data_IF_875574152582
#
_entry.id   IF_875574152582
#
_cell.length_a   1.000
_cell.length_b   1.000
_cell.length_c   1.000
_cell.angle_alpha   90.00
_cell.angle_beta   90.00
_cell.angle_gamma   90.00
#
_symmetry.space_group_name_H-M   'P 1'
#
loop_
_entity.id
_entity.type
_entity.pdbx_description
1 polymer ?
#
# COMPACT_ATOMS: atom_id res chain seq x y z
N UNK A 1 20.01 2.16 35.29
CA UNK A 1 18.40 2.35 35.47
C UNK A 1 18.56 3.42 33.96
N UNK A 2 18.31 2.69 32.90
CA UNK A 2 17.66 3.29 32.15
C UNK A 2 16.84 4.61 32.30
N UNK A 3 16.90 5.98 32.18
CA UNK A 3 15.60 6.81 32.42
C UNK A 3 14.70 6.65 31.24
N UNK A 4 13.33 6.30 31.92
CA UNK A 4 12.89 6.36 31.15
C UNK A 4 12.96 7.81 29.87
N UNK A 5 12.86 8.62 30.21
CA UNK A 5 12.87 10.00 29.85
C UNK A 5 13.83 10.06 28.24
N UNK A 6 14.84 9.45 28.89
CA UNK A 6 15.86 9.11 27.24
C UNK A 6 15.64 7.67 27.05
N UNK A 7 14.78 7.05 27.15
CA UNK A 7 14.21 5.83 26.29
C UNK A 7 12.87 6.59 25.17
N UNK A 8 12.22 6.92 26.11
CA UNK A 8 11.18 8.12 25.43
C UNK A 8 11.91 8.95 23.75
N UNK A 9 13.10 10.01 24.33
CA UNK A 9 13.62 10.52 23.62
C UNK A 9 14.21 9.98 22.24
N UNK A 10 15.21 8.70 22.08
CA UNK A 10 15.67 8.07 21.32
C UNK A 10 14.70 7.58 20.88
N UNK A 11 13.57 6.77 21.29
CA UNK A 11 12.47 6.59 20.37
C UNK A 11 12.06 7.28 19.30
N UNK A 12 11.43 9.08 19.81
CA UNK A 12 11.54 9.98 19.10
C UNK A 12 12.15 10.06 17.58
N UNK A 13 13.41 10.34 18.49
CA UNK A 13 14.94 10.33 17.09
C UNK A 13 14.40 9.21 16.25
N UNK A 14 14.30 7.94 16.60
CA UNK A 14 14.04 6.88 15.76
C UNK A 14 13.23 7.27 14.68
N UNK A 15 11.79 7.26 15.38
CA UNK A 15 10.65 7.00 14.69
C UNK A 15 10.86 8.34 13.52
N UNK A 16 11.26 9.75 14.03
CA UNK A 16 11.72 10.79 13.07
C UNK A 16 12.13 10.90 11.87
N UNK A 17 13.52 9.66 11.93
CA UNK A 17 14.28 9.13 11.00
C UNK A 17 13.71 8.56 10.12
N UNK A 18 12.32 7.19 10.59
CA UNK A 18 11.97 6.49 9.95
C UNK A 18 10.61 7.76 9.17
N UNK A 19 10.33 8.38 9.68
CA UNK A 19 9.19 8.86 9.16
C UNK A 19 10.10 10.02 8.01
N UNK A 20 11.20 10.11 8.21
CA UNK A 20 11.74 11.49 7.18
C UNK A 20 12.48 10.64 5.74
N UNK A 21 12.53 9.92 6.55
CA UNK A 21 14.43 8.95 5.55
C UNK A 21 13.77 7.84 5.03
N UNK A 22 12.55 7.36 5.18
CA UNK A 22 12.29 5.81 4.43
C UNK A 22 10.77 6.29 4.19
N UNK A 23 9.68 6.70 5.36
CA UNK A 23 7.84 6.99 4.43
C UNK A 23 8.28 8.04 3.80
N UNK A 24 8.52 9.25 3.96
CA UNK A 24 8.54 10.35 3.17
C UNK A 24 8.65 10.08 1.66
N UNK A 25 10.18 9.92 1.76
CA UNK A 25 10.82 9.75 -0.27
C UNK A 25 9.58 8.70 -0.67
N UNK A 26 9.06 7.87 -0.19
CA UNK A 26 8.48 7.05 -0.77
C UNK A 26 7.20 7.43 -1.00
N UNK A 27 6.48 8.40 -0.22
CA UNK A 27 5.19 9.23 -0.33
C UNK A 27 5.79 9.92 -1.84
N UNK A 28 6.84 10.60 -1.86
CA UNK A 28 7.02 11.60 -3.07
C UNK A 28 6.82 10.97 -4.10
N UNK A 29 8.30 9.70 -3.98
CA UNK A 29 8.20 9.28 -5.43
C UNK A 29 6.70 8.32 -5.48
N UNK A 30 5.54 7.84 -5.07
CA UNK A 30 4.77 7.56 -5.17
C UNK A 30 3.42 8.83 -6.36
N UNK A 31 3.39 10.13 -5.18
CA UNK A 31 2.95 11.38 -5.86
C UNK A 31 3.79 11.46 -7.02
N UNK A 32 4.89 11.40 -7.64
CA UNK A 32 5.29 11.76 -8.65
C UNK A 32 5.23 10.54 -9.62
N UNK A 33 4.71 9.53 -9.34
CA UNK A 33 4.56 8.24 -10.32
C UNK A 33 3.15 8.49 -11.01
N UNK A 34 2.16 8.82 -9.96
CA UNK A 34 0.79 8.96 -10.48
C UNK A 34 0.61 10.34 -11.18
N UNK A 35 1.02 11.48 -10.95
CA UNK A 35 1.32 12.68 -11.81
C UNK A 35 1.60 12.23 -13.17
N UNK A 36 2.59 11.58 -13.39
CA UNK A 36 3.49 11.00 -14.52
C UNK A 36 2.39 10.35 -15.44
N UNK A 37 1.81 9.18 -14.62
CA UNK A 37 0.57 8.57 -15.30
C UNK A 37 -0.62 8.92 -15.65
N UNK A 38 -1.25 10.06 -14.95
CA UNK A 38 -1.74 11.24 -15.58
C UNK A 38 -1.67 11.62 -16.70
N UNK A 39 -0.51 12.18 -16.73
CA UNK A 39 0.30 13.10 -17.39
C UNK A 39 0.34 12.52 -18.73
N UNK A 40 0.39 11.22 -18.86
CA UNK A 40 0.73 10.22 -20.39
C UNK A 40 -0.64 9.53 -20.59
N UNK A 41 -1.93 9.63 -19.91
CA UNK A 41 -3.35 9.31 -19.97
C UNK A 41 -2.72 7.48 -19.68
N UNK A 42 -1.95 7.05 -19.00
CA UNK A 42 -1.97 5.45 -18.97
C UNK A 42 -2.65 5.49 -17.84
N UNK A 43 -2.66 6.38 -16.65
CA UNK A 43 -3.62 5.71 -15.45
C UNK A 43 -5.55 5.51 -16.38
N UNK A 44 -5.69 6.45 -17.22
CA UNK A 44 -7.09 6.22 -17.80
C UNK A 44 -7.17 4.87 -18.42
N UNK A 45 -5.63 3.95 -19.01
CA UNK A 45 -5.33 2.86 -19.72
C UNK A 45 -5.62 1.80 -18.56
N UNK A 46 -4.94 1.57 -17.75
CA UNK A 46 -5.11 1.20 -16.52
C UNK A 46 -6.28 1.09 -15.50
N UNK A 47 -7.00 2.07 -15.33
CA UNK A 47 -8.50 1.90 -14.86
C UNK A 47 -9.16 1.19 -15.84
N UNK A 48 -9.50 1.19 -16.87
CA UNK A 48 -10.25 1.04 -17.92
C UNK A 48 -10.05 -1.12 -17.82
N UNK A 49 -8.82 -1.07 -17.65
CA UNK A 49 -8.23 -2.81 -17.77
C UNK A 49 -8.72 -3.15 -16.08
N UNK A 50 -8.53 -2.31 -15.75
CA UNK A 50 -8.78 -3.41 -13.91
C UNK A 50 -10.16 -2.88 -13.66
N UNK A 51 -10.99 -1.94 -14.17
CA UNK A 51 -12.41 -1.64 -13.99
C UNK A 51 -13.60 -2.96 -13.54
N UNK A 52 -13.20 -4.02 -14.30
CA UNK A 52 -14.07 -4.92 -14.15
C UNK A 52 -14.05 -5.93 -12.81
N UNK A 53 -12.13 -5.86 -12.34
CA UNK A 53 -11.86 -6.13 -10.73
C UNK A 53 -12.21 -5.49 -10.00
N UNK A 54 -11.94 -3.91 -10.26
CA UNK A 54 -12.34 -3.14 -9.01
C UNK A 54 -13.74 -2.93 -8.62
N UNK A 55 -14.48 -2.76 -9.35
CA UNK A 55 -16.30 -2.38 -9.04
C UNK A 55 -16.14 -3.71 -8.32
N UNK A 56 -15.65 -5.19 -8.11
CA UNK A 56 -16.43 -5.50 -7.25
C UNK A 56 -15.80 -5.61 -5.50
N UNK A 57 -15.05 -5.09 -5.80
CA UNK A 57 -14.48 -3.54 -4.64
C UNK A 57 -15.05 -2.34 -4.27
N UNK A 58 -16.23 -2.13 -5.48
CA UNK A 58 -16.79 -0.93 -5.03
C UNK A 58 -15.61 0.35 -5.10
N UNK A 59 -14.74 -0.04 -5.60
CA UNK A 59 -13.32 1.24 -6.60
C UNK A 59 -13.76 1.24 -7.83
N UNK A 60 -13.01 2.32 -8.06
CA UNK A 60 -12.68 2.98 -9.20
C UNK A 60 -11.37 2.24 -10.26
N UNK A 61 -11.61 1.67 -11.08
CA UNK A 61 -10.29 0.90 -11.68
C UNK A 61 -8.41 1.64 -11.75
N UNK A 62 -8.73 3.13 -11.37
CA UNK A 62 -7.30 3.37 -11.53
C UNK A 62 -7.11 2.77 -9.58
N UNK A 63 -7.44 2.75 -9.10
CA UNK A 63 -7.52 2.07 -7.49
C UNK A 63 -6.21 1.04 -7.85
N UNK A 64 -6.44 0.51 -8.85
CA UNK A 64 -5.53 -0.92 -8.40
C UNK A 64 -3.88 -0.27 -8.77
N UNK A 65 -3.86 0.89 -9.13
CA UNK A 65 -2.37 1.41 -8.77
C UNK A 65 -1.60 2.29 -7.57
N UNK A 66 -2.88 1.78 -6.45
CA UNK A 66 -2.67 1.84 -5.14
C UNK A 66 -2.29 0.32 -5.04
N UNK A 67 -3.03 -0.31 -5.26
CA UNK A 67 -2.57 -1.89 -4.80
C UNK A 67 -1.09 -2.74 -5.38
N UNK A 68 -1.16 -1.61 -6.59
CA UNK A 68 0.31 -2.05 -7.12
C UNK A 68 1.90 -1.60 -6.19
N UNK A 69 1.27 -0.26 -5.96
CA UNK A 69 1.73 0.53 -5.13
C UNK A 69 2.43 -0.08 -4.13
N UNK A 70 1.47 -0.28 -3.08
CA UNK A 70 1.50 -1.31 -1.79
C UNK A 70 2.10 -2.33 -1.42
N UNK A 71 2.07 -3.11 -3.01
CA UNK A 71 2.63 -4.68 -3.03
C UNK A 71 4.47 -4.25 -3.13
N UNK A 72 5.18 -3.18 -3.51
CA UNK A 72 6.49 -2.75 -3.66
C UNK A 72 6.43 -1.79 -2.26
N UNK A 73 5.77 -0.81 -1.24
CA UNK A 73 5.78 -0.50 -0.18
C UNK A 73 4.49 -0.27 0.31
N UNK A 74 4.31 -0.25 1.46
CA UNK A 74 2.77 0.05 2.08
C UNK A 74 2.84 2.05 1.99
N UNK A 75 4.00 2.72 2.08
CA UNK A 75 4.13 3.92 2.09
C UNK A 75 4.00 3.96 0.53
N UNK A 76 4.56 3.85 -0.35
CA UNK A 76 4.15 4.05 -1.91
C UNK A 76 2.08 3.82 -1.76
N UNK A 77 1.80 2.81 -1.05
CA UNK A 77 0.48 2.50 -0.93
C UNK A 77 -0.55 3.93 -0.85
N UNK A 78 0.25 4.56 0.65
CA UNK A 78 -0.59 5.50 0.98
C UNK A 78 -0.40 6.39 0.20
N UNK A 79 0.28 6.96 -0.25
CA UNK A 79 1.07 7.85 -1.40
C UNK A 79 0.24 7.72 -2.36
N UNK A 80 0.38 6.50 -2.95
CA UNK A 80 -0.70 6.40 -4.47
C UNK A 80 -2.10 6.72 -4.06
N UNK A 81 -2.78 5.87 -2.88
CA UNK A 81 -3.74 6.28 -2.45
C UNK A 81 -4.30 7.79 -2.05
N UNK A 82 -3.27 9.00 -1.82
CA UNK A 82 -3.71 10.45 -1.09
C UNK A 82 -3.39 10.95 -2.05
N UNK A 83 -2.69 10.54 -3.53
CA UNK A 83 -2.61 11.10 -5.00
C UNK A 83 -3.80 11.34 -5.62
N UNK A 84 -4.21 9.81 -5.49
CA UNK A 84 -5.45 10.14 -6.19
C UNK A 84 -6.46 10.20 -5.65
N UNK A 85 -6.76 10.50 -4.40
CA UNK A 85 -7.34 11.53 -3.68
C UNK A 85 -7.37 12.99 -3.51
N UNK A 86 -6.41 13.42 -3.96
CA UNK A 86 -5.81 14.67 -4.25
C UNK A 86 -6.50 15.31 -5.60
N UNK A 87 -6.09 14.49 -6.29
CA UNK A 87 -7.03 14.47 -7.93
C UNK A 87 -8.79 14.34 -7.88
N UNK A 88 -9.64 14.32 -7.09
CA UNK A 88 -10.71 13.54 -7.01
C UNK A 88 -11.05 12.03 -7.46
N UNK A 89 -9.70 11.41 -8.24
CA UNK A 89 -10.43 10.01 -8.92
C UNK A 89 -10.83 9.31 -6.99
N UNK A 90 -10.59 9.34 -6.09
CA UNK A 90 -10.70 8.44 -5.10
C UNK A 90 -11.30 9.52 -3.98
N UNK A 91 -12.39 9.17 -3.35
CA UNK A 91 -13.22 9.61 -2.28
C UNK A 91 -12.78 9.09 -1.03
N UNK A 92 -13.27 9.49 0.15
CA UNK A 92 -12.97 9.22 1.26
C UNK A 92 -13.49 7.67 1.79
N UNK A 93 -14.46 7.23 1.25
CA UNK A 93 -15.34 5.66 1.08
C UNK A 93 -14.32 4.94 0.27
N UNK A 94 -13.73 4.98 -0.58
CA UNK A 94 -12.83 4.40 -1.46
C UNK A 94 -11.55 4.25 -0.36
N UNK A 95 -11.45 5.35 0.15
CA UNK A 95 -9.75 5.45 0.90
C UNK A 95 -10.41 4.22 2.17
N UNK A 96 -11.41 4.47 2.94
CA UNK A 96 -11.33 3.50 3.67
C UNK A 96 -12.04 2.05 3.39
N UNK A 97 -11.94 1.62 2.20
CA UNK A 97 -11.95 0.16 1.78
C UNK A 97 -10.62 -0.11 1.01
N UNK A 98 -9.48 0.83 0.54
CA UNK A 98 -8.46 0.32 0.44
C UNK A 98 -7.53 0.08 1.64
N UNK A 99 -7.75 1.20 2.72
CA UNK A 99 -6.76 0.72 3.97
C UNK A 99 -6.42 -0.13 4.44
N UNK A 100 -7.40 -1.12 4.50
CA UNK A 100 -7.14 -2.61 5.17
C UNK A 100 -6.02 -3.88 3.89
N UNK A 101 -6.28 -3.26 2.85
CA UNK A 101 -5.44 -3.91 1.65
C UNK A 101 -4.00 -3.65 1.97
N UNK A 102 -3.71 -1.73 2.27
CA UNK A 102 -2.39 -1.53 2.11
C UNK A 102 -1.65 -1.98 3.25
N UNK A 103 -2.70 -2.30 4.46
CA UNK A 103 -1.80 -3.11 5.76
C UNK A 103 -1.21 -4.49 5.46
N UNK A 104 -2.86 -5.18 4.48
CA UNK A 104 -2.44 -6.71 4.85
C UNK A 104 -1.38 -7.53 3.66
N UNK A 105 -1.17 -6.06 2.32
CA UNK A 105 -0.90 -6.88 1.65
C UNK A 105 1.11 -5.68 1.62
N UNK A 106 0.96 -5.12 2.19
CA UNK A 106 2.00 -4.18 1.82
C UNK A 106 3.58 -4.49 2.21
N UNK A 107 4.30 -4.04 1.36
CA UNK A 107 5.67 -4.07 0.96
C UNK A 107 5.82 -5.91 0.39
N UNK A 108 5.06 -6.75 0.38
CA UNK A 108 4.88 -8.30 -0.03
C UNK A 108 6.04 -8.40 -0.99
N UNK A 109 6.01 -7.94 -1.85
CA UNK A 109 8.11 -8.20 -2.60
C UNK A 109 9.15 -7.98 -1.92
N UNK A 110 8.94 -6.97 -0.82
CA UNK A 110 10.21 -7.33 0.16
C UNK A 110 10.40 -8.42 1.11
N UNK A 111 9.05 -8.79 1.85
CA UNK A 111 9.00 -9.81 2.93
C UNK A 111 9.88 -11.12 2.12
N UNK A 112 9.54 -11.26 0.30
CA UNK A 112 10.78 -12.10 0.31
C UNK A 112 12.24 -12.79 0.77
N UNK A 113 12.73 -11.56 0.96
CA UNK A 113 14.37 -11.21 1.01
C UNK A 113 14.26 -11.33 2.61
N UNK A 114 13.37 -10.10 3.13
CA UNK A 114 13.55 -9.95 4.75
C UNK A 114 12.87 -10.68 5.55
N UNK A 115 11.68 -11.61 5.57
CA UNK A 115 11.79 -12.20 6.17
C UNK A 115 11.28 -13.59 5.86
N UNK A 116 10.87 -13.81 4.64
CA UNK A 116 10.98 -15.31 4.46
C UNK A 116 12.53 -15.90 4.19
N UNK A 117 13.44 -14.97 3.32
CA UNK A 117 14.54 -15.37 3.19
C UNK A 117 15.21 -15.78 4.60
N UNK A 118 15.28 -14.85 5.71
CA UNK A 118 15.85 -15.02 6.95
C UNK A 118 14.86 -15.96 7.82
N UNK A 119 14.14 -16.13 7.74
CA UNK A 119 13.18 -17.06 8.61
C UNK A 119 13.39 -18.47 7.50
N UNK A 120 14.52 -19.01 6.58
CA UNK A 120 14.87 -20.06 5.85
C UNK A 120 13.50 -20.81 5.29
N UNK A 121 12.25 -19.99 5.06
CA UNK A 121 11.36 -20.62 4.02
C UNK A 121 11.75 -20.97 2.98
N UNK A 122 11.55 -22.39 2.49
CA UNK A 122 11.55 -22.61 1.04
C UNK A 122 11.06 -22.20 -0.17
N UNK A 123 11.51 -21.48 -0.58
CA UNK A 123 11.25 -20.55 -2.41
C UNK A 123 9.99 -20.93 -3.19
N UNK A 124 10.02 -22.84 -3.07
CA UNK A 124 8.63 -23.03 -3.32
C UNK A 124 7.17 -22.62 -3.01
N UNK A 125 7.13 -22.57 -1.36
CA UNK A 125 6.02 -21.72 -0.42
C UNK A 125 5.59 -20.15 -0.72
N UNK A 126 6.52 -19.39 -1.58
CA UNK A 126 6.27 -17.91 -1.21
C UNK A 126 4.96 -17.93 -2.07
N UNK A 127 4.72 -18.13 -3.28
CA UNK A 127 3.43 -17.77 -4.17
C UNK A 127 2.36 -18.12 -3.40
N UNK A 128 2.19 -19.49 -2.61
CA UNK A 128 1.05 -19.84 -1.49
C UNK A 128 1.18 -18.64 -0.91
N UNK A 129 2.45 -18.26 0.10
CA UNK A 129 2.10 -17.13 1.13
C UNK A 129 1.88 -15.72 0.45
N UNK A 130 2.47 -15.40 -0.26
CA UNK A 130 1.68 -14.23 -1.35
C UNK A 130 0.05 -14.07 -1.81
N UNK A 131 -0.42 -15.61 -2.20
CA UNK A 131 -1.66 -15.39 -2.40
C UNK A 131 -2.86 -15.06 -1.67
N UNK A 132 -2.25 -16.25 0.15
CA UNK A 132 -2.89 -16.10 1.33
C UNK A 132 -2.76 -14.59 1.46
N UNK A 133 -2.11 -13.97 1.64
CA UNK A 133 -1.71 -12.19 1.97
C UNK A 133 -2.85 -11.57 0.92
N UNK A 134 -2.97 -11.45 -0.40
CA UNK A 134 -3.82 -11.13 -1.48
C UNK A 134 -4.98 -11.43 -1.35
N UNK A 135 -5.17 -13.04 -0.72
CA UNK A 135 -6.63 -13.13 -0.29
C UNK A 135 -7.08 -12.57 0.84
N UNK A 136 -6.47 -12.67 2.02
CA UNK A 136 -7.08 -11.72 3.17
C UNK A 136 -6.97 -10.20 2.64
N UNK A 137 -6.38 -9.55 1.85
CA UNK A 137 -6.59 -8.28 1.40
C UNK A 137 -7.97 -8.26 0.49
N UNK A 138 -8.03 -8.90 -0.15
CA UNK A 138 -9.48 -8.83 -1.01
C UNK A 138 -10.63 -9.49 0.41
N UNK A 139 -10.74 -9.96 1.02
CA UNK A 139 -11.35 -10.33 2.04
C UNK A 139 -11.73 -8.85 2.51
N UNK A 140 -10.86 -8.50 3.40
CA UNK A 140 -11.01 -7.17 4.18
C UNK A 140 -11.40 -5.82 2.97
N UNK A 141 -11.31 -5.91 2.08
CA UNK A 141 -11.82 -4.92 1.15
C UNK A 141 -12.99 -4.87 0.81
N UNK A 142 -13.81 -6.41 0.86
CA UNK A 142 -15.01 -7.04 1.00
C UNK A 142 -15.63 -6.37 2.32
N UNK A 143 -15.34 -6.73 3.03
CA UNK A 143 -15.82 -7.07 4.40
C UNK A 143 -15.79 -5.01 4.13
N UNK A 144 -14.64 -4.54 4.18
CA UNK A 144 -15.04 -3.24 4.48
C UNK A 144 -16.13 -2.27 3.30
N UNK A 145 -16.27 -2.78 2.36
CA UNK A 145 -17.42 -2.21 1.30
C UNK A 145 -18.76 -2.66 2.18
N UNK A 146 -18.60 -3.18 2.79
CA UNK A 146 -20.26 -3.59 3.61
C UNK A 146 -20.33 -2.72 5.39
N UNK A 147 -19.65 -2.03 5.43
CA UNK A 147 -19.78 -0.86 6.41
C UNK A 147 -19.76 0.19 6.10
N UNK A 148 -19.37 0.90 4.42
CA UNK A 148 -18.58 1.86 4.34
C UNK A 148 -20.10 2.14 2.57
#
# INVERSE_FOLDING_TARGET
MDNLYSAFVEGTVKGWKVATQNMLPNVVIAFTLIAMLQTSGLLDGLGRACAPVMELFGLPGEAVTVLISTWFSAGGGVGAAAGLYSHGILNATHISILMPAIFLMGAQIQYAGRILGVAGVHSRHYPVLYGIGMLNAALAMLTMRLFV
#
